data_IF_726263421001
#
_entry.id   IF_726263421001
#
_cell.length_a   1.000
_cell.length_b   1.000
_cell.length_c   1.000
_cell.angle_alpha   90.00
_cell.angle_beta   90.00
_cell.angle_gamma   90.00
#
_symmetry.space_group_name_H-M   'P 1'
#
loop_
_entity.id
_entity.type
_entity.pdbx_description
1 polymer ?
#
# COMPACT_ATOMS: atom_id res chain seq x y z
N UNK A 1 7.27 22.13 16.91
CA UNK A 1 6.42 22.61 18.41
C UNK A 1 7.19 21.89 19.63
N UNK A 2 7.68 23.28 20.10
CA UNK A 2 8.58 22.89 21.41
C UNK A 2 8.46 22.53 22.37
N UNK A 3 7.38 21.54 22.49
CA UNK A 3 7.32 20.50 23.48
C UNK A 3 8.45 19.57 23.66
N UNK A 4 9.09 18.95 24.52
CA UNK A 4 9.51 17.87 25.13
C UNK A 4 9.37 16.75 24.60
N UNK A 5 9.58 15.52 24.13
CA UNK A 5 8.52 14.55 24.15
C UNK A 5 8.36 13.70 24.82
N UNK A 6 9.76 13.68 25.50
CA UNK A 6 9.92 13.13 26.96
C UNK A 6 8.89 13.64 28.78
N UNK A 7 8.45 14.31 28.62
CA UNK A 7 7.24 15.13 29.22
C UNK A 7 6.07 14.70 28.51
N UNK A 8 5.71 14.09 27.67
CA UNK A 8 4.69 13.54 27.17
C UNK A 8 4.42 11.92 28.08
N UNK A 9 3.17 11.55 28.34
CA UNK A 9 2.61 10.23 29.10
C UNK A 9 3.17 9.44 27.77
N UNK A 10 2.91 9.27 26.23
CA UNK A 10 3.29 8.33 25.36
C UNK A 10 4.34 7.75 25.30
N UNK A 11 4.30 6.50 25.34
CA UNK A 11 5.52 4.83 25.77
C UNK A 11 5.15 4.07 24.03
N UNK A 12 4.05 4.14 23.39
CA UNK A 12 4.35 3.07 22.04
C UNK A 12 3.22 3.89 21.17
N UNK A 13 3.78 3.43 20.16
CA UNK A 13 2.55 3.41 18.97
C UNK A 13 2.95 2.28 18.03
N UNK A 14 1.27 1.94 17.81
CA UNK A 14 1.10 0.65 16.90
C UNK A 14 1.03 1.85 15.10
N UNK A 15 1.54 1.13 14.45
CA UNK A 15 1.95 1.76 12.95
C UNK A 15 1.57 0.31 12.10
N UNK A 16 0.84 0.61 11.10
CA UNK A 16 0.36 -0.16 10.03
C UNK A 16 -0.69 0.83 9.05
N UNK A 17 -1.26 -0.30 8.31
CA UNK A 17 -1.72 0.17 6.93
C UNK A 17 -1.19 0.64 5.78
N UNK A 18 -0.04 1.51 5.88
CA UNK A 18 0.97 1.65 4.60
C UNK A 18 2.13 1.00 5.03
N UNK A 19 3.62 0.81 4.19
CA UNK A 19 4.87 0.58 4.07
C UNK A 19 5.61 2.02 4.67
N UNK A 20 6.40 1.36 5.74
CA UNK A 20 7.19 2.02 6.58
C UNK A 20 8.42 2.03 6.35
N UNK A 21 9.97 2.79 6.68
CA UNK A 21 11.16 1.82 6.74
C UNK A 21 11.80 1.58 8.08
N UNK A 22 12.64 1.00 8.76
CA UNK A 22 13.18 0.79 9.89
C UNK A 22 14.13 1.92 10.18
N UNK A 23 14.08 3.44 9.29
CA UNK A 23 14.65 4.44 9.20
C UNK A 23 13.62 5.51 9.57
N UNK A 24 12.44 5.33 9.25
CA UNK A 24 11.41 5.88 9.32
C UNK A 24 10.63 5.64 10.95
N UNK A 25 10.91 4.44 11.04
CA UNK A 25 10.56 3.66 12.51
C UNK A 25 11.45 4.47 13.58
N UNK A 26 13.26 4.07 13.56
CA UNK A 26 14.03 4.68 14.09
C UNK A 26 13.67 6.65 14.39
N UNK A 27 13.18 7.27 13.24
CA UNK A 27 12.75 8.47 13.13
C UNK A 27 11.80 8.77 14.19
N UNK A 28 10.40 8.26 14.55
CA UNK A 28 9.56 8.45 14.96
C UNK A 28 9.80 8.12 16.40
N UNK A 29 10.63 7.45 17.06
CA UNK A 29 10.98 6.78 18.05
C UNK A 29 11.86 7.63 18.52
N UNK A 30 12.45 8.60 17.70
CA UNK A 30 13.54 9.05 18.52
C UNK A 30 12.91 10.74 18.48
N UNK A 31 11.85 11.27 17.44
CA UNK A 31 10.77 12.40 17.59
C UNK A 31 10.16 12.30 18.94
N UNK A 32 9.22 11.02 19.04
CA UNK A 32 8.08 10.95 19.89
C UNK A 32 8.68 10.26 21.54
N UNK A 33 9.78 10.05 21.52
CA UNK A 33 10.81 9.10 22.32
C UNK A 33 10.09 7.84 22.79
N UNK A 34 9.65 7.03 21.98
CA UNK A 34 8.58 6.09 22.34
C UNK A 34 9.42 4.89 21.82
N UNK A 35 8.52 3.57 21.48
CA UNK A 35 8.28 2.72 20.53
C UNK A 35 7.69 2.40 19.62
N UNK A 36 8.09 2.20 18.59
CA UNK A 36 6.58 1.98 17.63
C UNK A 36 6.93 0.43 16.63
N UNK A 37 5.64 -0.27 16.76
CA UNK A 37 5.26 -1.20 16.36
C UNK A 37 4.81 -1.65 15.39
N UNK A 38 4.97 -2.10 14.56
CA UNK A 38 4.33 -3.10 12.81
C UNK A 38 2.89 -3.22 13.68
N UNK A 39 1.69 -2.88 12.42
CA UNK A 39 0.76 -4.19 12.78
C UNK A 39 0.14 -4.22 11.59
N UNK A 40 -0.04 -5.44 11.14
CA UNK A 40 -0.15 -5.99 9.54
C UNK A 40 -2.26 -6.24 9.91
N UNK A 41 -2.36 -6.22 8.84
CA UNK A 41 -3.82 -6.29 8.71
C UNK A 41 -4.24 -6.33 7.59
N UNK A 42 -5.88 -6.85 6.80
CA UNK A 42 -6.38 -7.00 5.53
C UNK A 42 -7.73 -6.52 5.91
N UNK A 43 -8.83 -5.81 5.30
CA UNK A 43 -10.15 -5.72 5.40
C UNK A 43 -10.83 -6.85 5.28
N UNK A 44 -10.15 -7.74 4.09
CA UNK A 44 -10.70 -9.35 4.00
C UNK A 44 -10.80 -10.02 4.35
N UNK A 45 -9.88 -9.98 5.61
CA UNK A 45 -9.99 -11.00 6.40
C UNK A 45 -10.64 -10.65 7.87
N UNK A 46 -10.24 -9.67 8.80
CA UNK A 46 -10.43 -8.57 9.75
C UNK A 46 -10.07 -7.27 10.22
N UNK A 47 -9.42 -6.42 9.26
CA UNK A 47 -8.30 -5.83 9.59
C UNK A 47 -7.31 -5.75 10.53
N UNK A 48 -6.96 -4.86 11.37
CA UNK A 48 -5.88 -5.18 12.50
C UNK A 48 -5.95 -6.14 13.01
N UNK A 49 -4.79 -6.70 13.64
CA UNK A 49 -4.66 -7.64 14.41
C UNK A 49 -4.53 -9.11 13.92
N UNK A 50 -4.05 -9.31 12.47
CA UNK A 50 -4.18 -10.84 11.38
C UNK A 50 -2.16 -10.60 12.36
N UNK A 51 -1.64 -9.82 12.31
CA UNK A 51 -0.36 -10.15 12.70
C UNK A 51 0.58 -8.39 13.72
N UNK A 52 0.84 -8.49 14.46
CA UNK A 52 1.61 -7.72 15.08
C UNK A 52 3.42 -7.75 15.81
N UNK A 53 4.22 -7.00 15.68
CA UNK A 53 5.48 -7.15 16.70
C UNK A 53 5.32 -6.97 18.08
N UNK A 54 5.98 -8.44 18.56
CA UNK A 54 6.47 -8.08 19.85
C UNK A 54 7.86 -7.19 20.02
N UNK A 55 7.80 -7.03 21.70
CA UNK A 55 8.94 -6.20 22.52
C UNK A 55 10.57 -6.29 21.46
N UNK A 56 10.40 -7.67 20.88
CA UNK A 56 12.25 -7.53 20.46
C UNK A 56 12.15 -7.33 18.78
N UNK A 57 10.72 -6.90 18.05
CA UNK A 57 10.69 -5.54 17.51
C UNK A 57 11.79 -6.36 16.05
N UNK A 58 11.51 -7.89 15.71
CA UNK A 58 12.12 -9.03 15.06
C UNK A 58 11.27 -9.48 14.20
N UNK A 59 10.33 -9.18 13.59
CA UNK A 59 9.23 -9.92 12.62
C UNK A 59 7.74 -9.56 13.89
N UNK A 60 6.83 -10.19 12.68
CA UNK A 60 5.17 -9.97 13.31
C UNK A 60 4.79 -11.52 13.92
N UNK A 61 4.31 -11.66 14.67
CA UNK A 61 3.59 -12.80 15.51
C UNK A 61 2.07 -12.95 15.16
N UNK A 62 1.96 -13.87 13.77
CA UNK A 62 0.88 -14.16 13.70
C UNK A 62 -0.54 -14.80 14.52
N UNK A 63 -1.04 -14.26 14.76
CA UNK A 63 -1.89 -14.96 15.57
C UNK A 63 -2.29 -16.38 14.94
N UNK A 64 -2.01 -17.32 14.91
CA UNK A 64 -2.74 -18.76 14.64
C UNK A 64 -3.38 -19.26 14.89
N UNK A 65 -3.90 -18.72 15.94
CA UNK A 65 -5.21 -19.39 16.76
C UNK A 65 -7.03 -18.95 16.10
N UNK A 66 -6.03 -18.14 14.57
CA UNK A 66 -7.36 -17.74 14.39
C UNK A 66 -7.17 -17.54 12.58
N UNK A 67 -5.72 -17.31 12.22
CA UNK A 67 -5.25 -17.25 10.95
C UNK A 67 -4.21 -18.37 10.64
N UNK A 68 -4.36 -19.29 9.49
CA UNK A 68 -2.96 -20.21 8.86
C UNK A 68 -2.83 -19.74 7.78
N UNK A 69 -1.87 -19.13 7.90
CA UNK A 69 -0.75 -18.97 6.77
C UNK A 69 0.17 -19.62 6.07
N UNK A 70 0.46 -19.63 5.05
CA UNK A 70 1.45 -20.15 3.95
C UNK A 70 2.05 -19.08 2.93
N UNK A 71 3.32 -19.39 2.32
CA UNK A 71 4.16 -18.52 1.27
C UNK A 71 3.87 -19.45 0.48
N UNK A 72 3.54 -19.10 -1.29
CA UNK A 72 3.86 -19.60 -1.87
C UNK A 72 4.29 -18.55 -3.28
N UNK A 73 4.87 -19.69 -4.64
CA UNK A 73 5.40 -19.35 -5.16
C UNK A 73 4.04 -18.41 -6.26
N UNK A 74 4.20 -17.29 -6.49
CA UNK A 74 3.42 -16.41 -7.11
C UNK A 74 2.50 -17.32 -8.25
N UNK A 75 3.47 -17.66 -9.10
CA UNK A 75 3.85 -18.21 -10.87
C UNK A 75 3.10 -19.34 -10.85
N UNK A 76 3.66 -20.59 -9.31
CA UNK A 76 3.67 -21.71 -9.83
C UNK A 76 2.20 -22.16 -8.65
N UNK A 77 1.79 -21.57 -7.69
CA UNK A 77 1.50 -21.16 -6.30
C UNK A 77 1.58 -22.69 -5.14
N UNK A 78 2.91 -23.27 -5.68
CA UNK A 78 3.30 -23.99 -4.33
C UNK A 78 4.06 -23.55 -3.38
N UNK A 79 3.98 -24.03 -2.19
CA UNK A 79 4.68 -23.60 -0.73
C UNK A 79 6.21 -23.46 -0.71
N UNK A 80 6.40 -22.49 -0.74
CA UNK A 80 7.91 -22.30 -0.24
C UNK A 80 8.68 -22.47 1.11
N UNK A 81 9.78 -22.81 1.25
CA UNK A 81 10.37 -23.09 2.41
C UNK A 81 10.02 -21.71 3.53
N UNK A 82 10.65 -22.01 4.67
CA UNK A 82 10.49 -20.59 5.49
C UNK A 82 11.77 -19.65 5.22
N UNK A 83 11.95 -18.34 5.35
CA UNK A 83 12.75 -17.74 5.08
C UNK A 83 12.89 -17.27 4.09
N UNK A 84 12.42 -18.21 2.94
CA UNK A 84 12.03 -17.50 1.06
C UNK A 84 10.95 -16.60 0.67
N UNK A 85 11.47 -15.24 -0.09
CA UNK A 85 9.97 -14.59 -0.13
C UNK A 85 9.03 -14.85 -1.24
N UNK A 86 7.96 -14.83 -0.95
CA UNK A 86 6.91 -14.97 -1.52
C UNK A 86 5.28 -14.50 -1.42
N UNK A 87 4.75 -14.76 -2.44
CA UNK A 87 2.85 -14.32 -1.88
C UNK A 87 2.67 -14.91 -0.37
N UNK A 88 2.26 -14.12 0.28
CA UNK A 88 1.24 -14.70 1.77
C UNK A 88 -0.11 -14.83 1.15
N UNK A 89 -0.42 -15.61 2.24
CA UNK A 89 -1.92 -16.43 1.80
C UNK A 89 -2.54 -17.12 3.03
N UNK A 90 -3.60 -16.55 3.49
CA UNK A 90 -3.80 -17.26 4.54
C UNK A 90 -5.46 -17.51 4.18
N UNK A 91 -5.65 -18.73 5.60
CA UNK A 91 -6.57 -19.49 6.00
C UNK A 91 -7.41 -18.76 7.20
N UNK A 92 -8.66 -18.74 6.91
CA UNK A 92 -9.60 -17.93 8.02
C UNK A 92 -9.75 -19.26 9.30
N UNK A 93 -9.68 -19.43 10.25
CA UNK A 93 -10.06 -20.71 10.86
C UNK A 93 -11.48 -20.41 11.93
N UNK A 94 -11.00 -18.67 12.51
CA UNK A 94 -12.40 -18.67 13.31
C UNK A 94 -13.11 -17.76 13.16
N UNK A 95 -13.50 -17.37 11.88
CA UNK A 95 -14.35 -16.38 10.99
C UNK A 95 -15.35 -17.29 10.64
N UNK A 96 -16.73 -16.79 11.08
CA UNK A 96 -18.17 -17.77 10.47
C UNK A 96 -18.64 -16.96 9.31
N UNK A 97 -18.67 -15.87 9.23
CA UNK A 97 -19.54 -15.26 8.38
C UNK A 97 -19.13 -15.14 7.37
N UNK A 98 -17.73 -15.20 7.22
CA UNK A 98 -17.21 -15.44 5.43
C UNK A 98 -15.74 -15.55 5.60
N UNK A 99 -15.87 -16.91 5.42
CA UNK A 99 -13.93 -17.80 5.55
C UNK A 99 -13.63 -17.66 4.71
N UNK A 100 -12.32 -17.44 5.00
CA UNK A 100 -11.71 -17.19 3.94
C UNK A 100 -10.98 -18.45 3.48
N UNK A 101 -10.93 -19.39 2.54
CA UNK A 101 -9.75 -20.71 2.62
C UNK A 101 -8.46 -19.98 1.38
N UNK A 102 -7.28 -20.33 1.31
CA UNK A 102 -6.32 -20.08 0.52
C UNK A 102 -6.66 -18.65 -0.04
N UNK A 103 -6.86 -17.68 1.11
CA UNK A 103 -6.98 -16.17 -0.05
C UNK A 103 -5.40 -15.51 -0.03
N UNK A 104 -5.01 -15.41 -1.35
CA UNK A 104 -3.96 -14.81 -2.35
C UNK A 104 -3.95 -13.29 -1.21
N UNK A 105 -3.01 -13.42 -0.53
CA UNK A 105 -2.84 -11.55 -0.29
C UNK A 105 -2.35 -10.47 -1.77
N UNK A 106 -1.88 -11.24 -2.53
CA UNK A 106 -0.73 -10.41 -2.80
C UNK A 106 0.13 -10.17 -2.40
N UNK A 107 0.42 -9.83 -1.05
CA UNK A 107 1.85 -9.13 -0.26
C UNK A 107 2.97 -10.01 -0.33
N UNK A 108 4.08 -9.69 -0.60
CA UNK A 108 5.09 -10.67 -0.68
C UNK A 108 5.81 -10.61 0.79
N UNK A 109 6.19 -11.58 1.65
CA UNK A 109 6.93 -11.75 2.91
C UNK A 109 7.22 -12.90 2.83
N UNK A 110 7.86 -13.25 3.58
CA UNK A 110 8.89 -14.80 4.18
C UNK A 110 7.89 -14.95 5.42
N UNK A 111 7.96 -15.96 5.99
CA UNK A 111 7.40 -16.96 7.01
C UNK A 111 8.71 -17.37 8.00
N UNK A 112 8.91 -17.33 9.70
CA UNK A 112 9.64 -17.90 10.21
C UNK A 112 9.18 -18.48 11.33
N UNK A 113 9.36 -19.75 11.47
CA UNK A 113 9.00 -20.30 12.56
C UNK A 113 10.10 -20.79 13.97
N UNK A 114 11.14 -20.05 13.64
CA UNK A 114 12.25 -19.78 15.44
C UNK A 114 11.32 -19.30 15.88
N UNK A 115 11.66 -20.01 17.35
CA UNK A 115 11.48 -19.47 18.30
C UNK A 115 11.75 -18.12 18.92
N UNK A 116 11.06 -17.25 19.18
CA UNK A 116 11.10 -15.79 19.43
C UNK A 116 11.55 -15.83 21.02
N UNK A 117 12.87 -14.92 21.61
CA UNK A 117 13.39 -14.45 22.45
C UNK A 117 11.73 -13.72 23.75
N UNK A 118 10.79 -13.34 23.15
CA UNK A 118 9.68 -12.81 23.87
C UNK A 118 8.59 -14.08 24.45
N UNK A 119 9.01 -15.46 23.76
CA UNK A 119 8.51 -16.43 24.56
C UNK A 119 7.24 -17.36 23.97
N UNK A 120 6.56 -16.21 23.33
CA UNK A 120 5.51 -16.81 22.25
C UNK A 120 6.10 -17.60 20.90
N UNK A 121 5.12 -19.10 20.84
CA UNK A 121 5.43 -19.70 19.57
C UNK A 121 4.85 -19.45 18.62
N UNK A 122 3.99 -18.23 18.49
CA UNK A 122 3.77 -18.12 16.99
C UNK A 122 4.32 -17.81 16.01
N UNK A 123 4.58 -18.35 14.45
CA UNK A 123 5.06 -18.10 13.83
C UNK A 123 4.71 -16.51 13.78
N UNK A 124 6.16 -15.98 12.92
CA UNK A 124 6.72 -14.78 12.47
C UNK A 124 6.35 -14.69 11.06
N UNK A 125 5.79 -13.43 10.74
CA UNK A 125 6.62 -12.84 8.94
C UNK A 125 7.14 -11.63 9.29
N UNK A 126 8.10 -12.07 8.15
CA UNK A 126 8.88 -10.25 8.42
C UNK A 126 7.61 -9.32 7.32
N UNK A 127 7.79 -8.06 7.96
CA UNK A 127 6.92 -6.75 6.94
C UNK A 127 6.95 -7.04 5.53
N UNK A 128 5.76 -7.00 5.22
CA UNK A 128 5.91 -7.50 3.57
C UNK A 128 6.57 -6.34 2.65
N UNK A 129 6.81 -6.61 1.40
CA UNK A 129 7.86 -5.94 0.75
C UNK A 129 7.39 -5.19 -0.28
N UNK A 130 6.42 -5.78 -0.58
CA UNK A 130 5.52 -5.24 -1.76
C UNK A 130 4.74 -5.93 -1.81
N UNK A 131 3.99 -6.22 -3.09
CA UNK A 131 2.88 -6.86 -3.84
C UNK A 131 3.38 -7.81 -4.90
N UNK A 132 2.87 -8.69 -5.52
CA UNK A 132 2.51 -9.52 -6.55
C UNK A 132 1.69 -8.82 -7.68
N UNK A 133 0.92 -7.71 -7.47
CA UNK A 133 -0.01 -7.03 -7.89
C UNK A 133 0.42 -5.49 -8.51
N UNK A 134 -0.29 -4.91 -8.82
CA UNK A 134 -0.25 -3.59 -9.34
C UNK A 134 -0.68 -2.44 -8.26
N UNK A 135 -1.04 -3.04 -7.17
CA UNK A 135 -1.91 -2.14 -6.42
C UNK A 135 -1.17 -1.33 -5.49
N UNK A 136 -1.11 -0.04 -5.44
CA UNK A 136 -0.58 1.43 -4.86
C UNK A 136 -1.01 1.49 -3.07
N UNK A 137 -0.48 1.76 -2.19
CA UNK A 137 -1.20 2.13 -0.92
C UNK A 137 -0.30 3.46 -0.81
N UNK A 138 -1.62 4.68 -0.74
CA UNK A 138 -1.02 5.75 -0.81
C UNK A 138 -1.66 6.31 0.43
N UNK A 139 -1.25 6.85 1.82
CA UNK A 139 -1.61 7.53 3.08
C UNK A 139 -3.07 6.02 3.67
N UNK A 140 -2.20 5.04 3.69
CA UNK A 140 -3.32 4.15 4.18
C UNK A 140 -3.99 3.53 3.35
N UNK A 141 -4.05 4.03 2.07
CA UNK A 141 -6.05 3.86 1.07
C UNK A 141 -5.28 2.52 0.15
N UNK A 142 -5.59 1.95 -0.36
CA UNK A 142 -5.61 0.58 -1.27
C UNK A 142 -6.11 1.42 -2.87
N UNK A 143 -5.50 1.52 -3.67
CA UNK A 143 -5.46 2.24 -4.92
C UNK A 143 -5.06 1.28 -5.86
N UNK A 144 -6.24 0.97 -7.26
CA UNK A 144 -5.80 -0.27 -8.12
C UNK A 144 -5.71 0.96 -9.20
N UNK A 145 -4.53 1.04 -9.98
CA UNK A 145 -4.84 1.28 -11.28
C UNK A 145 -5.80 1.35 -12.28
N UNK A 146 -6.55 0.43 -12.02
CA UNK A 146 -7.98 0.10 -13.21
C UNK A 146 -8.82 0.89 -12.36
N UNK A 147 -9.03 1.59 -11.07
CA UNK A 147 -10.28 2.20 -10.80
C UNK A 147 -9.37 3.96 -11.40
N UNK A 148 -8.46 4.27 -11.08
CA UNK A 148 -8.07 5.50 -11.77
C UNK A 148 -8.55 5.21 -13.59
N UNK A 149 -8.10 4.27 -14.05
CA UNK A 149 -8.76 3.61 -15.40
C UNK A 149 -10.02 4.12 -15.51
N UNK A 150 -10.77 3.63 -14.59
CA UNK A 150 -12.49 3.58 -14.93
C UNK A 150 -12.79 5.36 -15.08
N UNK A 151 -12.55 5.91 -13.95
CA UNK A 151 -13.00 7.06 -13.62
C UNK A 151 -12.35 8.38 -14.90
N UNK A 152 -11.32 7.82 -15.47
CA UNK A 152 -10.65 8.77 -16.83
C UNK A 152 -11.31 8.56 -18.12
N UNK A 153 -12.51 7.35 -18.10
CA UNK A 153 -12.96 6.88 -19.32
C UNK A 153 -14.36 7.20 -18.67
N UNK A 154 -14.57 7.13 -17.61
CA UNK A 154 -16.26 7.56 -17.33
C UNK A 154 -16.56 9.15 -17.85
N UNK A 155 -15.45 9.63 -17.90
CA UNK A 155 -15.29 11.35 -17.79
C UNK A 155 -14.72 11.68 -19.69
N UNK A 156 -14.78 10.73 -20.17
CA UNK A 156 -14.33 10.52 -21.52
C UNK A 156 -12.94 11.02 -21.96
N UNK A 157 -11.79 10.40 -21.10
CA UNK A 157 -10.41 10.73 -21.38
C UNK A 157 -10.18 10.22 -21.78
N UNK A 158 -8.52 10.16 -22.22
CA UNK A 158 -7.70 8.92 -23.03
C UNK A 158 -7.12 7.98 -22.17
N UNK A 159 -7.58 6.57 -22.60
CA UNK A 159 -7.21 5.79 -21.39
C UNK A 159 -5.59 5.87 -21.01
N UNK A 160 -4.72 6.18 -22.07
CA UNK A 160 -3.03 6.63 -21.71
C UNK A 160 -3.27 7.53 -20.60
N UNK A 161 -2.89 6.68 -19.19
CA UNK A 161 -2.13 7.73 -18.12
C UNK A 161 -1.01 7.41 -17.37
N UNK A 162 -0.53 8.14 -16.49
CA UNK A 162 0.58 7.57 -16.01
C UNK A 162 0.43 8.40 -14.61
N UNK A 163 0.30 7.31 -13.50
CA UNK A 163 0.32 7.04 -12.32
C UNK A 163 2.31 7.44 -11.58
N UNK A 164 2.39 8.76 -11.15
CA UNK A 164 3.72 9.12 -10.51
C UNK A 164 3.11 8.94 -8.99
N UNK A 165 4.06 8.33 -8.40
CA UNK A 165 3.91 8.32 -6.92
C UNK A 165 5.13 8.96 -6.08
N UNK A 166 5.36 9.91 -5.50
CA UNK A 166 6.76 10.39 -4.66
C UNK A 166 6.03 10.46 -3.19
N UNK A 167 7.48 10.75 -2.41
CA UNK A 167 7.26 11.34 -1.16
C UNK A 167 7.32 12.41 -0.62
N UNK A 168 6.91 13.52 -0.15
CA UNK A 168 7.64 14.95 0.06
C UNK A 168 7.23 14.98 0.84
N UNK A 169 8.09 15.37 2.14
CA UNK A 169 7.88 15.50 3.84
C UNK A 169 7.49 14.21 4.71
N UNK A 170 7.51 13.36 4.17
CA UNK A 170 7.01 11.97 5.11
C UNK A 170 5.35 12.59 4.57
N UNK A 171 5.15 12.59 3.80
CA UNK A 171 3.37 12.57 2.95
C UNK A 171 3.55 12.06 1.81
N UNK A 172 2.73 11.26 1.58
CA UNK A 172 2.87 10.40 0.14
C UNK A 172 2.09 11.37 -0.60
N UNK A 173 2.79 11.85 -2.03
CA UNK A 173 2.04 12.43 -3.40
C UNK A 173 1.46 11.54 -3.89
N UNK A 174 0.50 11.55 -4.79
CA UNK A 174 0.37 10.79 -5.70
C UNK A 174 -0.21 11.62 -7.49
N UNK A 175 0.34 11.78 -8.39
CA UNK A 175 0.23 12.64 -9.25
C UNK A 175 -0.83 12.07 -10.66
N UNK A 176 -1.75 11.92 -11.03
CA UNK A 176 -2.31 11.01 -12.20
C UNK A 176 -2.01 11.93 -13.61
N UNK A 177 -1.04 11.53 -14.30
CA UNK A 177 -0.95 12.53 -15.18
C UNK A 177 -1.94 11.44 -16.87
N UNK A 178 -2.62 12.50 -17.73
CA UNK A 178 -3.66 11.93 -18.35
C UNK A 178 -3.23 12.89 -19.63
N UNK A 179 -3.55 12.21 -20.72
CA UNK A 179 -3.62 12.96 -22.00
C UNK A 179 -4.25 13.76 -22.28
N UNK A 180 -4.78 14.64 -23.20
CA UNK A 180 -5.58 15.21 -23.86
C UNK A 180 -6.08 14.81 -24.82
N UNK A 181 -7.84 14.54 -24.92
CA UNK A 181 -8.04 14.22 -26.15
C UNK A 181 -7.96 15.24 -27.28
N UNK A 182 -7.81 15.58 -28.98
CA UNK A 182 -7.32 16.50 -29.61
C UNK A 182 -9.31 17.18 -29.58
N UNK A 183 -10.08 17.13 -29.04
CA UNK A 183 -11.73 17.80 -28.81
C UNK A 183 -11.09 18.47 -27.64
N UNK A 184 -10.33 17.92 -26.58
CA UNK A 184 -10.23 19.32 -25.45
C UNK A 184 -9.31 20.07 -25.31
N UNK A 185 -8.43 19.75 -26.58
CA UNK A 185 -7.10 20.55 -27.04
C UNK A 185 -7.53 22.29 -27.39
N UNK A 186 -7.98 22.83 -26.18
CA UNK A 186 -8.66 24.73 -26.27
C UNK A 186 -7.45 25.54 -25.78
N UNK A 187 -7.29 26.44 -26.56
CA UNK A 187 -6.54 27.62 -26.43
C UNK A 187 -6.96 28.45 -24.91
N UNK A 188 -7.53 28.33 -24.03
CA UNK A 188 -7.77 28.72 -22.79
C UNK A 188 -7.16 27.79 -22.05
N UNK A 189 -6.37 28.28 -21.12
CA UNK A 189 -5.88 28.06 -19.63
C UNK A 189 -6.89 27.43 -18.68
N UNK A 190 -8.13 28.44 -18.64
CA UNK A 190 -8.94 28.04 -17.91
C UNK A 190 -9.87 27.03 -18.03
N UNK A 191 -10.19 26.29 -19.08
CA UNK A 191 -10.83 25.51 -19.87
C UNK A 191 -9.73 23.90 -19.37
N UNK A 192 -8.46 23.63 -18.68
CA UNK A 192 -7.82 22.75 -18.80
C UNK A 192 -7.49 22.94 -17.29
N UNK A 193 -7.54 24.10 -16.25
CA UNK A 193 -7.85 23.76 -14.94
C UNK A 193 -9.17 23.27 -14.48
N UNK A 194 -10.45 23.61 -14.90
CA UNK A 194 -11.71 23.27 -14.80
C UNK A 194 -11.37 21.82 -14.63
N UNK A 195 -11.10 21.57 -16.41
CA UNK A 195 -10.69 19.57 -16.54
C UNK A 195 -10.04 18.80 -15.68
N UNK A 196 -8.69 19.25 -14.90
CA UNK A 196 -8.25 18.96 -13.78
C UNK A 196 -8.57 18.64 -12.61
N UNK A 197 -9.42 20.06 -12.61
CA UNK A 197 -10.37 20.15 -10.74
C UNK A 197 -11.28 19.01 -11.06
N UNK A 198 -12.26 18.86 -11.85
CA UNK A 198 -13.06 18.06 -12.10
C UNK A 198 -12.70 16.05 -12.39
N UNK A 199 -11.63 16.04 -12.55
CA UNK A 199 -11.00 14.68 -12.87
C UNK A 199 -10.76 14.41 -11.67
N UNK A 200 -9.94 15.43 -10.57
CA UNK A 200 -9.33 15.36 -9.39
C UNK A 200 -10.78 15.05 -8.44
N UNK A 201 -11.67 15.82 -8.73
CA UNK A 201 -12.78 15.86 -7.87
C UNK A 201 -13.33 14.22 -7.63
N UNK A 202 -13.63 13.84 -9.09
CA UNK A 202 -13.88 12.26 -9.34
C UNK A 202 -13.13 11.28 -9.20
N UNK A 203 -11.44 11.42 -9.34
CA UNK A 203 -10.01 10.52 -8.38
C UNK A 203 -10.65 10.58 -6.90
N UNK A 204 -10.78 11.38 -6.16
CA UNK A 204 -10.99 12.03 -5.04
C UNK A 204 -12.26 10.54 -4.12
N UNK A 205 -13.28 11.39 -4.73
CA UNK A 205 -14.69 10.42 -4.76
C UNK A 205 -14.16 8.89 -4.82
N UNK A 206 -13.58 8.33 -5.73
CA UNK A 206 -13.97 7.06 -5.85
C UNK A 206 -12.56 6.70 -5.29
N UNK A 207 -11.59 7.36 -5.33
CA UNK A 207 -10.29 6.73 -4.38
C UNK A 207 -10.16 7.04 -2.84
N UNK A 208 -10.89 7.70 -2.60
CA UNK A 208 -10.97 8.67 -1.18
C UNK A 208 -9.44 8.65 -1.01
N UNK A 209 -8.54 9.28 -2.03
CA UNK A 209 -7.43 10.11 -1.61
C UNK A 209 -7.36 11.15 -2.90
N UNK A 210 -6.24 11.75 -2.35
CA UNK A 210 -6.36 13.10 -3.03
C UNK A 210 -5.26 12.88 -4.41
N UNK A 211 -5.28 12.95 -5.44
CA UNK A 211 -4.70 12.73 -6.36
C UNK A 211 -4.53 14.00 -7.50
N UNK A 212 -3.27 14.72 -7.50
CA UNK A 212 -2.96 15.67 -8.10
C UNK A 212 -3.21 15.52 -9.79
N UNK A 213 -3.73 16.19 -10.46
CA UNK A 213 -3.75 16.22 -12.17
C UNK A 213 -2.88 16.84 -12.97
N UNK A 214 -2.33 16.24 -14.23
CA UNK A 214 -1.93 16.80 -14.75
C UNK A 214 -2.28 16.75 -16.02
N UNK A 215 -2.93 17.50 -17.28
CA UNK A 215 -2.75 17.28 -18.40
C UNK A 215 -1.82 17.25 -19.32
N UNK A 216 -1.90 16.18 -19.83
CA UNK A 216 -0.17 16.30 -21.00
C UNK A 216 -0.77 16.25 -22.73
N UNK A 217 -0.08 16.79 -23.22
CA UNK A 217 -0.22 16.54 -24.70
C UNK A 217 -0.29 15.37 -25.07
N UNK A 218 -1.20 15.31 -26.30
CA UNK A 218 -1.19 14.05 -26.96
C UNK A 218 0.38 13.48 -27.45
N UNK A 219 0.27 11.93 -27.20
CA UNK A 219 1.17 11.46 -27.49
C UNK A 219 2.66 11.39 -26.82
N UNK A 220 2.55 12.26 -25.43
CA UNK A 220 3.71 12.45 -24.62
C UNK A 220 3.66 11.37 -23.65
N UNK A 221 3.15 10.40 -23.47
CA UNK A 221 3.40 9.92 -22.59
C UNK A 221 3.81 8.39 -23.05
N UNK A 222 4.70 7.43 -22.15
CA UNK A 222 5.20 6.34 -23.14
C UNK A 222 4.20 5.34 -23.24
N UNK A 223 4.27 4.89 -24.56
CA UNK A 223 3.37 3.63 -24.54
C UNK A 223 3.74 2.39 -24.67
N UNK A 224 3.57 1.36 -24.48
CA UNK A 224 3.86 0.07 -24.37
C UNK A 224 3.25 -1.02 -25.10
N UNK A 225 3.76 -1.93 -25.48
CA UNK A 225 3.57 -2.90 -26.87
C UNK A 225 2.63 -3.81 -25.77
N UNK A 226 2.69 -4.39 -24.49
CA UNK A 226 2.60 -5.21 -23.55
C UNK A 226 1.29 -4.15 -22.30
N UNK A 227 1.66 -5.32 -20.97
CA UNK A 227 1.01 -5.00 -19.84
C UNK A 227 1.55 -2.80 -19.74
N UNK A 228 0.83 -2.09 -20.20
CA UNK A 228 1.04 -1.24 -20.02
C UNK A 228 1.83 -0.73 -18.39
N UNK A 229 3.03 -0.14 -17.99
CA UNK A 229 3.55 0.33 -16.74
C UNK A 229 3.06 1.69 -16.65
N UNK A 230 1.94 1.66 -15.82
CA UNK A 230 0.83 2.92 -15.85
C UNK A 230 1.18 3.29 -14.14
N UNK A 231 2.78 2.86 -13.82
CA UNK A 231 2.85 3.16 -12.35
C UNK A 231 4.54 3.87 -12.32
N UNK A 232 4.75 4.86 -11.93
CA UNK A 232 6.26 4.78 -11.31
C UNK A 232 6.03 5.09 -10.15
N UNK A 233 6.66 4.42 -8.89
CA UNK A 233 6.67 4.47 -7.81
C UNK A 233 8.91 4.95 -7.62
N UNK A 234 8.31 6.52 -7.02
CA UNK A 234 9.75 6.88 -6.81
C UNK A 234 9.81 7.05 -5.24
N UNK A 235 9.55 6.56 -4.55
CA UNK A 235 9.37 6.29 -3.14
C UNK A 235 10.48 5.63 -2.76
N UNK A 236 11.83 5.73 -2.07
CA UNK A 236 12.75 5.45 -1.49
C UNK A 236 11.87 4.31 -0.45
N UNK A 237 11.92 2.91 -0.47
CA UNK A 237 11.60 2.10 0.45
C UNK A 237 12.93 1.45 1.49
#
# INVERSE_FOLDING_TARGET
MGIDPKTLKLRGGIFGAEPWTDNMRREIERLLDIKAYDIYGLSEITGPGVSYECECQEGMHICEDYFYPEVIDPDTGELLPDGEFGELVFTCIGKEALPLIRYCTRDICALRRDACSCGRTFIRMTKPRGRSDDMLIIRGVNVFPSQVEHVLLELNMDPNYLILVDRVNNLDNMEVQVEMNSALFSDTVRDIENTEKRIEGALQSTLNVHARVRLMEPGTLPRSEGKAKRVIDKRQM
#
